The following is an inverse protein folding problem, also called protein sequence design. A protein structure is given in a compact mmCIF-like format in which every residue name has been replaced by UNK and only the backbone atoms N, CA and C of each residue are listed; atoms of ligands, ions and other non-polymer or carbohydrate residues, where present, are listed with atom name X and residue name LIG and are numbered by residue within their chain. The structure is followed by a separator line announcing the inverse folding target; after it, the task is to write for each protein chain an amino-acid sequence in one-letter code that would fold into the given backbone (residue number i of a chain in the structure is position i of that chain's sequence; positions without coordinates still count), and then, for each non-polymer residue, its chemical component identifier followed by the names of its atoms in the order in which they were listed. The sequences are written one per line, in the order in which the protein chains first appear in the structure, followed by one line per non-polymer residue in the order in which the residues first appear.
data_IF_778733483753
#
_entry.id   IF_778733483753
#
_cell.length_a   1.000
_cell.length_b   1.000
_cell.length_c   1.000
_cell.angle_alpha   90.00
_cell.angle_beta   90.00
_cell.angle_gamma   90.00
#
_symmetry.space_group_name_H-M   'P 1'
#
loop_
_entity.id
_entity.type
_entity.pdbx_description
1 polymer ?
#
# COMPACT_ATOMS: atom_id res chain seq x y z
N UNK A 1 13.25 -7.90 8.70
CA UNK A 1 12.28 -7.93 9.46
C UNK A 1 12.14 -8.03 11.14
N UNK A 2 12.68 -9.54 11.14
CA UNK A 2 12.63 -9.93 12.47
C UNK A 2 13.45 -9.18 13.12
N UNK A 3 14.50 -8.27 12.57
CA UNK A 3 15.22 -7.15 13.93
C UNK A 3 14.19 -6.53 14.07
N UNK A 4 13.57 -5.72 13.37
CA UNK A 4 12.48 -4.56 13.33
C UNK A 4 11.50 -5.31 14.52
N UNK A 5 11.03 -6.46 14.11
CA UNK A 5 9.68 -6.84 15.20
C UNK A 5 10.25 -7.34 16.65
N UNK A 6 12.04 -7.47 16.99
CA UNK A 6 12.26 -7.84 17.87
C UNK A 6 12.78 -6.98 18.25
N UNK A 7 12.91 -5.45 18.21
CA UNK A 7 13.28 -4.34 18.50
C UNK A 7 12.14 -3.77 19.09
N UNK A 8 10.79 -3.85 18.40
CA UNK A 8 9.66 -3.18 18.78
C UNK A 8 9.13 -3.92 19.51
N UNK A 9 8.96 -5.27 19.94
CA UNK A 9 8.74 -6.19 20.94
C UNK A 9 9.95 -5.63 22.14
N UNK A 10 10.81 -5.60 22.06
CA UNK A 10 11.84 -4.80 23.64
C UNK A 10 11.32 -3.56 23.99
N UNK A 11 10.81 -3.16 22.78
CA UNK A 11 9.75 -1.42 23.38
C UNK A 11 8.33 -1.59 24.10
N UNK A 12 7.41 -2.15 23.60
CA UNK A 12 6.29 -3.09 24.08
C UNK A 12 6.63 -3.69 25.44
N UNK A 13 7.69 -4.07 25.70
CA UNK A 13 8.23 -4.54 26.96
C UNK A 13 8.46 -4.32 28.03
N UNK A 14 8.81 -2.91 27.64
CA UNK A 14 9.56 -1.77 28.33
C UNK A 14 7.93 -0.47 28.88
N UNK A 15 7.00 -0.66 27.68
CA UNK A 15 5.71 0.44 28.47
C UNK A 15 5.44 -0.39 29.71
N UNK A 16 4.42 0.77 30.24
CA UNK A 16 3.82 0.41 31.45
C UNK A 16 2.36 -0.31 30.44
N UNK A 17 1.88 -1.22 31.72
CA UNK A 17 0.62 -2.00 31.16
C UNK A 17 -0.54 -1.60 30.66
N UNK A 18 -0.89 -0.03 31.10
CA UNK A 18 -1.97 1.29 31.56
C UNK A 18 -1.81 1.46 29.74
N UNK A 19 -0.02 2.04 29.31
CA UNK A 19 0.22 2.54 28.19
C UNK A 19 0.04 1.78 27.30
N UNK A 20 0.15 0.45 27.34
CA UNK A 20 -0.09 -0.73 26.44
C UNK A 20 -1.23 -1.00 26.15
N UNK A 21 -2.03 -1.20 27.25
CA UNK A 21 -3.91 -1.47 27.05
C UNK A 21 -4.23 -0.03 25.84
N UNK A 22 -3.56 1.19 26.68
CA UNK A 22 -4.30 2.26 25.38
C UNK A 22 -3.96 1.99 24.17
N UNK A 23 -2.76 1.94 23.83
CA UNK A 23 -2.44 1.21 22.90
C UNK A 23 -3.10 0.88 21.91
N UNK A 24 -3.21 -0.59 22.79
CA UNK A 24 -4.20 -1.88 21.85
C UNK A 24 -5.64 -1.19 21.30
N UNK A 25 -5.96 -0.87 22.37
CA UNK A 25 -7.54 0.10 22.12
C UNK A 25 -7.06 0.81 20.80
N UNK A 26 -6.60 2.00 21.08
CA UNK A 26 -6.22 3.01 20.05
C UNK A 26 -5.74 1.99 18.73
N UNK A 27 -5.68 0.71 18.37
CA UNK A 27 -5.71 -0.23 17.03
C UNK A 27 -6.66 -0.50 17.33
N UNK A 28 -7.84 -1.36 17.78
CA UNK A 28 -9.23 -1.64 17.82
C UNK A 28 -9.30 -3.21 18.04
N UNK A 29 -8.17 -3.31 19.24
CA UNK A 29 -7.51 -4.65 19.54
C UNK A 29 -8.17 -4.86 20.76
N UNK A 30 -8.46 -6.16 21.49
CA UNK A 30 -8.84 -6.43 22.85
C UNK A 30 -8.03 -5.92 23.93
N UNK A 31 -7.53 -5.30 24.48
CA UNK A 31 -7.43 -4.90 25.55
C UNK A 31 -7.27 -5.75 26.95
N UNK A 32 -8.15 -6.64 27.09
CA UNK A 32 -8.51 -7.34 27.91
C UNK A 32 -7.05 -8.25 28.57
N UNK A 33 -6.21 -8.45 27.61
CA UNK A 33 -5.56 -10.22 27.54
C UNK A 33 -4.16 -9.06 28.63
N UNK A 34 -3.12 -10.56 28.97
CA UNK A 34 -2.07 -10.35 29.74
C UNK A 34 -1.00 -9.88 29.13
N UNK A 35 -0.11 -9.03 29.50
CA UNK A 35 0.84 -8.16 29.13
C UNK A 35 1.77 -8.60 28.09
N UNK A 36 2.41 -10.22 27.81
CA UNK A 36 2.47 -10.87 26.88
C UNK A 36 1.87 -10.88 25.74
N UNK A 37 0.49 -11.46 25.42
CA UNK A 37 -1.14 -11.62 24.92
C UNK A 37 -0.67 -10.02 24.21
N UNK A 38 -0.71 -8.85 25.33
CA UNK A 38 -0.91 -8.03 24.27
C UNK A 38 0.08 -7.70 23.33
N UNK A 39 1.79 -7.70 23.95
CA UNK A 39 2.80 -7.46 23.22
C UNK A 39 2.71 -8.46 21.55
N UNK A 40 2.60 -9.64 22.16
CA UNK A 40 2.17 -10.51 20.49
C UNK A 40 1.26 -9.88 19.60
N UNK A 41 -0.04 -9.31 20.09
CA UNK A 41 -1.23 -9.38 19.24
C UNK A 41 -0.78 -7.70 18.41
N UNK A 42 -0.02 -6.51 19.44
CA UNK A 42 0.22 -5.70 18.25
C UNK A 42 1.58 -5.70 17.35
N UNK A 43 2.45 -7.22 17.71
CA UNK A 43 3.34 -7.24 16.59
C UNK A 43 2.66 -8.11 15.88
N UNK A 44 2.03 -8.54 15.92
CA UNK A 44 1.22 -9.45 14.34
C UNK A 44 0.07 -8.75 13.62
N UNK A 45 -0.23 -7.71 14.44
CA UNK A 45 -1.08 -6.47 13.94
C UNK A 45 -0.70 -5.86 12.69
N UNK A 46 1.02 -5.09 13.52
CA UNK A 46 1.94 -4.83 12.68
C UNK A 46 2.40 -5.28 11.73
N UNK A 47 2.65 -6.36 11.86
CA UNK A 47 3.28 -7.14 10.62
C UNK A 47 2.11 -7.57 9.70
N UNK A 48 0.98 -7.66 10.04
CA UNK A 48 -0.41 -8.09 9.17
C UNK A 48 -0.63 -6.07 8.24
N UNK A 49 -0.50 -5.37 8.81
CA UNK A 49 -0.59 -4.05 8.30
C UNK A 49 0.18 -3.67 7.38
N UNK A 50 1.56 -4.31 7.78
CA UNK A 50 2.98 -3.86 6.88
C UNK A 50 2.41 -5.12 5.36
N UNK A 51 2.09 -6.27 5.84
CA UNK A 51 1.98 -7.09 4.67
C UNK A 51 0.48 -6.58 3.67
N UNK A 52 -0.34 -6.41 4.06
CA UNK A 52 -1.78 -5.43 3.58
C UNK A 52 -1.19 -4.09 2.88
N UNK A 53 -0.12 -3.54 3.24
CA UNK A 53 0.06 -2.32 2.87
C UNK A 53 1.00 -2.58 0.99
N UNK A 54 1.93 -3.56 1.28
CA UNK A 54 2.47 -4.01 0.47
C UNK A 54 2.04 -4.96 -1.09
N UNK A 55 0.70 -6.06 -0.58
CA UNK A 55 -0.30 -5.97 -1.02
C UNK A 55 -0.68 -5.33 -2.06
N UNK A 56 -0.99 -4.09 -1.22
CA UNK A 56 -2.10 -3.35 -1.89
C UNK A 56 -0.61 -2.39 -2.87
N UNK A 57 0.26 -2.38 -2.43
CA UNK A 57 1.11 -1.35 -3.48
C UNK A 57 1.20 -2.36 -5.04
N UNK A 58 1.81 -3.78 -4.54
CA UNK A 58 1.95 -4.44 -5.67
C UNK A 58 0.57 -4.71 -6.51
N UNK A 59 -0.36 -4.46 -6.06
CA UNK A 59 -1.58 -4.71 -7.00
C UNK A 59 -1.42 -3.72 -7.90
N UNK A 60 -1.43 -2.54 -6.78
CA UNK A 60 -1.43 -1.55 -7.85
C UNK A 60 -0.54 -0.96 -8.63
N UNK A 61 0.81 -1.94 -8.72
CA UNK A 61 1.74 -1.48 -9.37
C UNK A 61 1.16 -2.48 -11.00
N UNK A 62 0.99 -3.51 -10.32
CA UNK A 62 0.50 -4.54 -11.25
C UNK A 62 -0.63 -3.96 -12.32
N UNK A 63 -1.51 -3.41 -12.15
CA UNK A 63 -2.77 -2.37 -12.76
C UNK A 63 -1.99 -1.81 -13.36
N UNK A 64 -1.23 -0.62 -12.93
CA UNK A 64 -0.54 0.37 -13.73
C UNK A 64 0.20 -0.20 -15.14
N UNK A 65 1.18 -1.25 -14.69
CA UNK A 65 1.89 -2.02 -15.11
C UNK A 65 1.26 -2.81 -16.82
N UNK A 66 0.05 -3.43 -16.14
CA UNK A 66 -0.56 -4.18 -17.19
C UNK A 66 -1.80 -3.03 -17.75
N UNK A 67 -2.06 -2.31 -17.43
CA UNK A 67 -2.32 -0.75 -18.40
C UNK A 67 -1.77 -0.17 -19.05
N UNK A 68 -0.56 0.10 -18.63
CA UNK A 68 0.71 0.32 -19.42
C UNK A 68 0.98 -0.42 -20.94
N UNK A 69 1.11 -1.91 -20.86
CA UNK A 69 1.42 -2.87 -21.40
C UNK A 69 0.13 -2.86 -22.55
N UNK A 70 -1.23 -2.92 -22.13
CA UNK A 70 -2.13 -2.81 -23.19
C UNK A 70 -2.34 -1.40 -23.98
N UNK A 71 -1.91 -0.20 -23.29
CA UNK A 71 -1.62 0.91 -23.95
C UNK A 71 -0.54 1.10 -24.97
N UNK A 72 0.85 0.49 -24.56
CA UNK A 72 1.34 0.73 -25.53
C UNK A 72 1.55 -0.58 -26.49
N UNK A 73 0.57 -1.18 -26.88
CA UNK A 73 0.45 -2.39 -28.00
C UNK A 73 -0.71 -1.86 -28.99
N UNK A 74 -1.37 -0.34 -28.31
CA UNK A 74 -1.81 -0.36 -29.24
C UNK A 74 -1.53 0.71 -30.04
N UNK A 75 -2.36 1.20 -31.35
CA UNK A 75 -1.79 1.98 -32.72
C UNK A 75 -1.37 3.53 -32.38
N UNK A 76 -1.05 4.09 -32.90
CA UNK A 76 -0.49 5.70 -32.96
C UNK A 76 -2.21 6.15 -32.87
N UNK A 77 -2.96 5.80 -33.66
CA UNK A 77 -4.25 6.08 -34.06
C UNK A 77 -4.99 5.98 -33.07
N UNK A 78 -5.30 4.96 -32.48
CA UNK A 78 -5.76 4.48 -31.51
C UNK A 78 -5.82 5.25 -30.00
N UNK A 79 -4.49 5.70 -29.82
CA UNK A 79 -4.03 6.19 -28.32
C UNK A 79 -4.77 7.30 -28.77
N UNK A 80 -4.39 7.97 -29.89
CA UNK A 80 -4.84 9.64 -30.34
C UNK A 80 -6.31 9.23 -30.02
N UNK A 81 -7.28 8.37 -30.42
CA UNK A 81 -8.35 8.55 -29.96
C UNK A 81 -8.84 8.56 -28.89
N UNK A 82 -8.06 7.51 -28.08
CA UNK A 82 -8.37 7.40 -26.25
C UNK A 82 -7.82 8.63 -25.76
N UNK A 83 -6.80 9.53 -26.14
CA UNK A 83 -6.74 10.77 -25.43
C UNK A 83 -7.73 12.07 -25.67
N UNK A 84 -7.95 11.54 -27.01
CA UNK A 84 -9.39 12.69 -27.41
C UNK A 84 -10.53 12.23 -26.61
N UNK A 85 -10.92 11.52 -26.29
CA UNK A 85 -12.22 10.77 -25.45
C UNK A 85 -11.87 11.31 -24.09
N UNK A 86 -10.88 11.68 -23.77
CA UNK A 86 -10.24 12.00 -22.11
C UNK A 86 -10.04 13.13 -22.04
N UNK A 87 -9.95 14.27 -23.27
CA UNK A 87 -9.60 15.60 -23.36
C UNK A 87 -8.29 16.11 -23.20
N UNK A 88 -7.29 15.33 -23.40
CA UNK A 88 -5.41 15.33 -23.24
C UNK A 88 -5.63 15.60 -24.47
N UNK A 89 -5.31 16.76 -24.49
CA UNK A 89 -4.31 17.33 -25.55
C UNK A 89 -3.19 17.69 -25.61
N UNK A 90 -2.13 18.18 -26.80
CA UNK A 90 -0.75 18.30 -26.54
C UNK A 90 0.03 16.76 -26.51
N UNK A 91 -0.64 16.21 -26.72
CA UNK A 91 0.49 14.57 -26.57
C UNK A 91 1.55 14.63 -27.95
N UNK A 92 2.48 14.53 -27.46
CA UNK A 92 3.54 14.53 -28.97
C UNK A 92 3.85 13.31 -29.47
N UNK A 93 4.15 12.17 -28.62
CA UNK A 93 4.63 11.08 -29.51
C UNK A 93 3.64 9.80 -28.53
N UNK A 94 4.25 8.64 -29.41
CA UNK A 94 3.05 7.70 -28.59
C UNK A 94 3.38 7.57 -27.13
N UNK A 95 4.64 7.47 -26.74
CA UNK A 95 5.08 6.72 -25.48
C UNK A 95 4.29 8.37 -24.65
N UNK A 96 4.12 9.88 -25.00
CA UNK A 96 3.94 10.55 -24.38
C UNK A 96 2.04 10.36 -24.41
N UNK A 97 1.38 9.86 -25.02
CA UNK A 97 -0.28 9.43 -25.05
C UNK A 97 0.20 8.46 -23.82
N UNK A 98 0.35 7.65 -23.68
CA UNK A 98 0.59 6.65 -23.05
C UNK A 98 0.43 7.07 -21.51
N UNK A 99 1.80 7.94 -21.18
CA UNK A 99 1.70 8.25 -20.08
C UNK A 99 0.84 9.30 -19.55
N UNK A 100 0.05 10.17 -20.71
CA UNK A 100 -0.99 11.06 -20.27
C UNK A 100 -2.26 10.18 -20.09
N UNK A 101 -2.48 9.49 -20.64
CA UNK A 101 -3.59 8.17 -20.27
C UNK A 101 -3.57 7.44 -18.90
N UNK A 102 -2.35 7.41 -18.52
CA UNK A 102 -1.99 6.85 -17.07
C UNK A 102 -2.14 7.60 -16.19
N UNK A 103 -2.74 8.59 -16.30
CA UNK A 103 -2.46 10.12 -15.17
C UNK A 103 -3.51 10.43 -15.15
N UNK A 104 -4.51 9.75 -15.36
CA UNK A 104 -6.38 9.77 -15.22
C UNK A 104 -7.19 8.72 -14.62
#
# INVERSE_FOLDING_TARGET
EQEAQDQRSKELKAMAMDELKALVKRLGLDDKQNKVALIETVVAHEAKARADKAAHEAKLRSVVVGKKAELEGLSISDLAKACDSQNIVGARSKQDRVEQLLKR
#
